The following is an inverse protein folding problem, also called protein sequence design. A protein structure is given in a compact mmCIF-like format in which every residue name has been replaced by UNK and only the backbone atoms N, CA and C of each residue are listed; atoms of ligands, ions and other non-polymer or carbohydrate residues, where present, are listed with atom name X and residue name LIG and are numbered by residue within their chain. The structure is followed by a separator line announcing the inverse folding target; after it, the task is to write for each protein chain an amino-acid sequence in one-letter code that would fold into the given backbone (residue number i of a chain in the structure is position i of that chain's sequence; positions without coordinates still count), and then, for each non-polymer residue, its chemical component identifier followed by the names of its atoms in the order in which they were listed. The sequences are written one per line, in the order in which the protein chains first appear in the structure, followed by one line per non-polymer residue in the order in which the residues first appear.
data_IF_501648841937
#
_entry.id   IF_501648841937
#
_cell.length_a   1.000
_cell.length_b   1.000
_cell.length_c   1.000
_cell.angle_alpha   90.00
_cell.angle_beta   90.00
_cell.angle_gamma   90.00
#
_symmetry.space_group_name_H-M   'P 1'
#
loop_
_entity.id
_entity.type
_entity.pdbx_description
1 polymer ?
#
# COMPACT_ATOMS: atom_id res chain seq x y z
N UNK A 1 13.51 -4.53 -6.01
CA UNK A 1 13.37 -5.78 -6.92
C UNK A 1 12.03 -6.26 -7.19
N UNK A 2 11.75 -6.64 -8.74
CA UNK A 2 10.38 -6.64 -9.05
C UNK A 2 9.77 -7.38 -9.00
N UNK A 3 8.83 -8.04 -8.33
CA UNK A 3 7.62 -9.20 -8.12
C UNK A 3 6.56 -9.19 -9.24
N UNK A 4 5.93 -9.99 -9.88
CA UNK A 4 5.32 -9.92 -10.99
C UNK A 4 4.07 -10.66 -10.20
N UNK A 5 2.97 -10.25 -9.53
CA UNK A 5 1.58 -10.85 -9.17
C UNK A 5 0.75 -11.08 -9.93
N UNK A 6 0.74 -10.06 -10.66
CA UNK A 6 -0.43 -10.30 -11.74
C UNK A 6 -0.31 -9.79 -13.03
N UNK A 7 -0.71 -9.69 -14.54
CA UNK A 7 -0.57 -9.49 -15.44
C UNK A 7 -0.36 -7.79 -15.49
N UNK A 8 -0.78 -7.04 -14.22
CA UNK A 8 -1.02 -5.61 -14.51
C UNK A 8 -0.70 -5.36 -12.47
N UNK A 9 -0.47 -5.83 -11.85
CA UNK A 9 0.53 -5.71 -10.45
C UNK A 9 1.38 -6.36 -10.45
N UNK A 10 2.50 -5.66 -9.65
CA UNK A 10 4.16 -4.94 -9.52
C UNK A 10 4.38 -4.91 -8.07
N UNK A 11 4.56 -5.98 -7.73
CA UNK A 11 5.63 -5.75 -5.91
C UNK A 11 6.95 -5.12 -6.26
N UNK A 12 7.29 -3.94 -5.93
CA UNK A 12 8.71 -3.05 -5.53
C UNK A 12 8.67 -3.15 -4.30
N UNK A 13 10.05 -4.33 -4.16
CA UNK A 13 10.69 -4.63 -2.72
C UNK A 13 12.18 -3.83 -2.66
N UNK A 14 12.33 -3.68 -1.54
CA UNK A 14 13.38 -2.56 -1.09
C UNK A 14 14.86 -3.25 -0.05
N UNK A 15 15.93 -2.83 -0.18
CA UNK A 15 16.95 -3.36 0.56
C UNK A 15 16.90 -2.60 1.59
N UNK A 16 16.52 -1.14 1.88
CA UNK A 16 16.73 -0.20 3.20
C UNK A 16 15.06 -0.71 3.86
N UNK A 17 15.01 -0.83 5.21
CA UNK A 17 14.04 -0.48 5.72
C UNK A 17 13.00 0.40 5.23
N UNK A 18 11.46 -0.54 5.12
CA UNK A 18 10.52 0.73 4.06
C UNK A 18 9.53 -0.20 3.97
N UNK A 19 8.38 0.44 3.38
CA UNK A 19 7.02 -0.41 3.02
C UNK A 19 7.51 -0.82 1.45
N UNK A 20 6.96 -2.03 1.57
CA UNK A 20 6.62 -2.55 0.36
C UNK A 20 5.34 -1.40 -0.90
N UNK A 21 6.00 -1.45 -2.06
CA UNK A 21 5.27 -0.10 -3.00
C UNK A 21 4.10 -1.48 -3.76
N UNK A 22 3.53 -1.23 -4.26
CA UNK A 22 2.56 -2.10 -5.62
C UNK A 22 2.17 -1.22 -6.15
N UNK A 23 2.70 -1.47 -7.67
CA UNK A 23 2.46 -0.95 -9.20
C UNK A 23 0.83 -1.71 -9.56
N UNK A 24 0.00 -0.56 -10.30
CA UNK A 24 -1.08 -1.75 -10.61
C UNK A 24 -1.88 -0.51 -11.61
N UNK A 25 -1.48 -1.28 -13.16
CA UNK A 25 -1.74 -0.41 -14.37
C UNK A 25 -3.21 -0.98 -14.90
N UNK A 26 -3.71 -0.30 -15.10
CA UNK A 26 -5.73 -0.08 -15.46
C UNK A 26 -5.59 0.58 -16.58
N UNK A 27 -6.00 0.13 -17.45
CA UNK A 27 -5.98 0.79 -18.76
C UNK A 27 -5.02 1.86 -19.16
N UNK A 28 -4.86 2.37 -19.16
CA UNK A 28 -4.04 3.88 -19.66
C UNK A 28 -3.69 4.25 -18.40
N UNK A 29 -3.96 3.87 -17.00
CA UNK A 29 -3.52 4.65 -15.90
C UNK A 29 -2.49 3.69 -15.05
N UNK A 30 -2.05 4.11 -14.68
CA UNK A 30 -0.77 4.09 -12.94
C UNK A 30 -0.65 3.89 -12.15
N UNK A 31 -1.55 3.32 -11.13
CA UNK A 31 -1.37 3.71 -9.95
C UNK A 31 -0.73 2.81 -8.53
N UNK A 32 -0.14 3.46 -7.94
CA UNK A 32 0.59 3.39 -7.00
C UNK A 32 0.15 3.28 -5.42
N UNK A 33 0.55 2.19 -4.83
CA UNK A 33 0.28 2.20 -3.17
C UNK A 33 1.37 2.49 -2.71
N UNK A 34 1.14 3.27 -1.86
CA UNK A 34 2.50 3.24 -1.09
C UNK A 34 3.84 4.07 -1.57
N UNK A 35 4.42 4.90 -0.73
CA UNK A 35 5.84 5.47 -1.72
C UNK A 35 7.08 4.95 -0.86
N UNK A 36 7.31 3.93 -0.14
CA UNK A 36 8.67 3.55 0.93
C UNK A 36 8.80 4.61 1.91
N UNK A 37 10.31 4.18 2.51
CA UNK A 37 10.83 5.32 2.73
C UNK A 37 11.90 6.21 2.16
N UNK A 38 12.04 7.44 2.73
CA UNK A 38 13.34 7.94 1.46
C UNK A 38 14.53 7.44 1.51
N UNK A 39 14.81 6.66 2.24
CA UNK A 39 15.89 5.65 1.72
C UNK A 39 15.78 4.89 0.77
N UNK A 40 14.65 4.53 0.57
CA UNK A 40 14.62 3.77 -1.08
C UNK A 40 13.99 4.58 -2.07
N UNK A 41 14.57 5.87 -1.92
CA UNK A 41 13.59 6.33 -3.16
C UNK A 41 14.43 6.51 -4.54
N UNK A 42 15.77 6.60 -4.60
CA UNK A 42 16.18 6.19 -5.48
C UNK A 42 16.04 4.22 -6.08
N UNK A 43 15.96 3.41 -5.31
CA UNK A 43 15.52 2.04 -5.75
C UNK A 43 14.26 2.29 -6.12
N UNK A 44 13.29 3.37 -6.00
CA UNK A 44 11.62 2.95 -6.36
C UNK A 44 12.08 3.91 -7.50
N UNK A 45 12.90 5.09 -7.80
CA UNK A 45 12.98 5.48 -9.40
C UNK A 45 13.34 4.31 -10.32
N UNK A 46 14.43 3.22 -9.75
CA UNK A 46 15.29 2.40 -10.99
C UNK A 46 13.80 1.37 -11.10
N UNK A 47 13.31 1.36 -10.14
CA UNK A 47 12.09 0.14 -10.48
C UNK A 47 11.16 0.82 -11.55
N UNK A 48 10.80 1.91 -11.29
CA UNK A 48 9.41 2.27 -11.97
C UNK A 48 10.10 2.73 -13.27
N UNK A 49 11.65 2.85 -13.74
CA UNK A 49 12.18 2.98 -14.72
C UNK A 49 12.08 1.88 -15.60
N UNK A 50 12.92 0.65 -14.62
CA UNK A 50 12.16 -1.04 -15.51
C UNK A 50 11.08 -1.16 -16.14
N UNK A 51 10.14 -0.63 -15.19
CA UNK A 51 9.21 -0.39 -15.79
C UNK A 51 8.06 0.20 -16.86
N UNK A 52 9.10 1.24 -17.51
CA UNK A 52 8.90 2.21 -18.32
C UNK A 52 8.67 3.31 -18.00
N UNK A 53 8.55 3.60 -16.38
CA UNK A 53 7.52 4.69 -15.67
C UNK A 53 8.81 5.47 -15.12
N UNK A 54 8.31 7.00 -15.26
CA UNK A 54 8.80 7.88 -14.36
C UNK A 54 7.72 8.15 -13.17
N UNK A 55 7.85 9.14 -12.18
CA UNK A 55 7.40 9.31 -10.92
C UNK A 55 6.04 10.25 -11.45
N UNK A 56 5.85 10.94 -12.96
CA UNK A 56 5.51 12.07 -13.28
C UNK A 56 4.79 11.18 -13.89
N UNK A 57 4.52 9.81 -14.14
CA UNK A 57 3.51 9.09 -15.35
C UNK A 57 2.90 8.55 -14.13
N UNK A 58 3.22 8.25 -12.46
CA UNK A 58 2.02 8.17 -11.87
C UNK A 58 0.82 8.71 -12.13
N UNK A 59 -0.44 8.42 -12.02
CA UNK A 59 -1.65 9.47 -12.11
C UNK A 59 -2.51 8.71 -10.60
N UNK A 60 -2.05 8.40 -10.00
CA UNK A 60 -2.72 7.95 -8.53
C UNK A 60 -1.79 7.17 -7.40
N UNK A 61 -1.52 8.11 -6.38
CA UNK A 61 -0.52 7.26 -5.25
C UNK A 61 -1.76 7.34 -4.11
N UNK A 62 -2.27 5.76 -3.65
CA UNK A 62 -2.73 5.86 -2.57
C UNK A 62 -1.70 5.21 -1.36
N UNK A 63 -2.42 5.90 -0.48
CA UNK A 63 -1.60 5.71 1.15
C UNK A 63 -2.56 4.52 1.76
N UNK A 64 -2.20 4.16 2.27
CA UNK A 64 -2.45 2.90 3.31
C UNK A 64 -2.65 3.31 4.86
N UNK A 65 -1.94 4.31 5.15
CA UNK A 65 -1.51 4.60 6.53
C UNK A 65 -0.61 6.10 6.61
N UNK A 66 -0.87 7.23 7.39
CA UNK A 66 0.51 7.79 7.52
C UNK A 66 1.66 7.47 8.36
N UNK A 67 2.29 6.97 7.94
CA UNK A 67 3.75 6.09 8.39
C UNK A 67 4.83 7.01 7.31
N UNK A 68 5.96 7.28 8.11
CA UNK A 68 7.49 7.75 6.94
C UNK A 68 7.54 6.87 6.38
N UNK A 69 7.79 5.48 6.79
CA UNK A 69 8.25 4.21 5.95
C UNK A 69 7.16 3.86 4.31
N UNK A 70 5.94 4.83 4.88
CA UNK A 70 4.68 4.71 3.89
C UNK A 70 4.68 5.87 2.98
N UNK A 71 4.78 6.66 3.11
CA UNK A 71 4.70 7.75 2.80
C UNK A 71 6.28 8.65 2.03
N UNK A 72 7.04 8.53 2.67
CA UNK A 72 8.91 9.02 2.60
C UNK A 72 8.95 9.57 1.20
N UNK A 73 8.19 8.74 0.09
CA UNK A 73 8.60 9.68 -1.56
C UNK A 73 7.65 9.92 -2.02
N UNK A 74 6.61 11.27 -1.57
CA UNK A 74 5.19 11.54 -1.88
C UNK A 74 5.19 12.45 -3.07
N UNK A 75 6.50 12.93 -2.06
CA UNK A 75 6.73 14.22 -3.19
C UNK A 75 7.68 14.06 -4.84
N UNK A 76 7.57 12.77 -4.80
CA UNK A 76 7.96 12.09 -6.01
C UNK A 76 6.96 11.99 -7.34
N UNK A 77 5.94 12.34 -6.74
CA UNK A 77 4.51 11.99 -7.78
C UNK A 77 3.94 13.16 -7.71
N UNK A 78 4.75 14.30 -8.60
CA UNK A 78 3.60 15.42 -8.41
C UNK A 78 2.50 15.66 -9.45
N UNK A 79 2.25 14.41 -10.45
CA UNK A 79 1.07 14.57 -11.52
C UNK A 79 -0.06 13.63 -10.58
N UNK A 80 0.09 12.96 -9.53
CA UNK A 80 -0.66 11.96 -8.95
C UNK A 80 -1.98 12.29 -8.09
N UNK A 81 -3.14 12.11 -8.46
CA UNK A 81 -4.12 12.00 -7.21
C UNK A 81 -3.70 11.33 -6.00
N UNK A 82 -3.59 12.06 -4.72
CA UNK A 82 -2.97 11.79 -3.59
C UNK A 82 -4.26 10.92 -3.09
N UNK A 83 -4.46 9.93 -2.34
CA UNK A 83 -5.95 9.42 -2.05
C UNK A 83 -5.54 8.91 -0.40
N UNK A 84 -6.36 9.09 0.48
CA UNK A 84 -5.72 8.89 1.92
C UNK A 84 -7.11 8.31 2.31
N UNK A 85 -6.92 7.67 4.27
CA UNK A 85 -8.65 7.86 4.33
C UNK A 85 -9.54 8.55 4.54
N UNK A 86 -9.04 10.23 4.32
CA UNK A 86 -9.51 11.22 4.06
C UNK A 86 -10.55 11.43 3.55
N UNK A 87 -10.30 10.96 2.06
CA UNK A 87 -10.93 11.28 1.01
C UNK A 87 -11.06 9.39 0.08
N UNK A 88 -11.39 8.53 0.89
CA UNK A 88 -11.21 7.47 0.29
C UNK A 88 -12.41 7.18 -0.87
N UNK A 89 -13.11 8.37 -0.68
CA UNK A 89 -13.97 8.06 -1.74
C UNK A 89 -13.72 8.39 -3.34
N UNK A 90 -12.89 8.93 -3.13
CA UNK A 90 -11.98 9.09 -4.24
C UNK A 90 -11.14 7.90 -5.13
N UNK A 91 -11.40 6.97 -4.40
CA UNK A 91 -10.53 5.74 -4.91
C UNK A 91 -11.52 5.71 -6.59
N UNK A 92 -10.76 5.03 -7.32
CA UNK A 92 -11.28 4.83 -8.62
C UNK A 92 -12.21 3.06 -8.64
N UNK A 93 -13.36 3.27 -9.15
CA UNK A 93 -14.43 2.07 -9.33
C UNK A 93 -13.91 0.99 -8.84
N UNK A 94 -12.94 0.02 -8.95
CA UNK A 94 -12.33 -0.67 -8.95
C UNK A 94 -11.74 -1.81 -7.91
N UNK A 95 -11.46 -0.47 -6.82
CA UNK A 95 -10.87 -0.51 -5.42
C UNK A 95 -12.26 -0.37 -4.64
N UNK A 96 -12.21 -1.73 -4.13
CA UNK A 96 -12.95 -1.48 -2.59
C UNK A 96 -11.89 -1.14 -1.44
N UNK A 97 -12.34 -0.10 -0.57
CA UNK A 97 -11.62 0.44 0.72
C UNK A 97 -12.38 -0.32 1.85
N UNK A 98 -11.18 -1.29 2.67
CA UNK A 98 -12.16 -1.46 4.11
C UNK A 98 -11.37 -0.93 5.22
N UNK A 99 -11.46 -0.44 6.36
CA UNK A 99 -11.41 0.29 6.96
C UNK A 99 -10.77 -0.73 8.29
N UNK A 100 -9.34 -0.55 8.91
CA UNK A 100 -8.44 -1.17 9.45
C UNK A 100 -7.52 -0.55 10.80
N UNK A 101 -8.43 0.12 11.18
CA UNK A 101 -7.67 0.81 12.41
C UNK A 101 -7.31 0.08 12.97
N UNK A 102 -6.18 0.11 13.98
CA UNK A 102 -5.43 -0.41 15.10
C UNK A 102 -4.01 -0.16 14.75
N UNK A 103 -3.36 -0.40 13.77
CA UNK A 103 -1.93 -0.25 13.53
C UNK A 103 -1.80 1.32 13.45
N UNK A 104 -2.53 2.43 13.07
CA UNK A 104 -3.25 3.66 13.14
C UNK A 104 -4.58 4.02 13.26
N UNK A 105 -4.60 5.27 13.72
CA UNK A 105 -6.19 5.23 13.35
C UNK A 105 -7.12 5.41 11.91
N UNK A 106 -5.79 6.11 10.89
CA UNK A 106 -6.33 6.02 9.31
C UNK A 106 -5.84 4.79 8.81
N UNK A 107 -5.32 3.80 9.16
CA UNK A 107 -5.10 2.39 8.35
C UNK A 107 -6.58 2.00 7.93
N UNK A 108 -6.19 1.63 6.60
CA UNK A 108 -7.41 1.13 5.25
C UNK A 108 -6.16 -0.34 4.49
N UNK A 109 -7.09 -1.49 4.41
CA UNK A 109 -6.67 -2.23 2.84
C UNK A 109 -7.79 -1.71 1.96
N UNK A 110 -7.42 -2.31 0.65
CA UNK A 110 -7.53 -2.15 -0.28
C UNK A 110 -8.20 -3.47 -0.90
N UNK A 111 -8.79 -3.83 -1.48
CA UNK A 111 -9.13 -4.63 -2.08
C UNK A 111 -9.42 -4.23 -3.79
N UNK A 112 -8.93 -5.34 -4.69
CA UNK A 112 -8.60 -4.98 -5.95
C UNK A 112 -8.63 -6.80 -6.68
N UNK A 113 -9.72 -6.63 -7.17
CA UNK A 113 -10.00 -8.29 -7.97
C UNK A 113 -10.13 -9.38 -6.84
N UNK A 114 -9.23 -10.53 -6.45
CA UNK A 114 -8.91 -11.19 -5.41
C UNK A 114 -7.55 -11.08 -4.81
N UNK A 115 -7.00 -9.70 -4.98
CA UNK A 115 -5.54 -9.15 -4.50
C UNK A 115 -6.05 -8.48 -3.05
N UNK A 116 -5.69 -8.60 -1.82
CA UNK A 116 -5.75 -7.57 -0.70
C UNK A 116 -4.78 -7.35 -0.18
N UNK A 117 -4.33 -5.29 -0.58
CA UNK A 117 -3.42 -4.57 0.03
C UNK A 117 -3.79 -4.19 0.79
N UNK A 118 -3.10 -5.00 2.33
CA UNK A 118 -3.23 -5.10 4.08
C UNK A 118 -2.10 -3.69 4.78
N UNK A 119 -1.78 -2.73 3.99
CA UNK A 119 -0.47 -2.82 4.56
C UNK A 119 -0.31 -2.87 6.08
N UNK A 120 -0.31 -1.98 6.91
CA UNK A 120 0.12 -2.69 7.81
C UNK A 120 -0.73 -3.62 9.22
N UNK A 121 -2.12 -3.82 8.45
CA UNK A 121 -2.79 -4.16 9.20
C UNK A 121 -2.76 -5.85 9.59
N UNK A 122 -2.20 -6.33 8.47
CA UNK A 122 -2.01 -7.81 8.74
C UNK A 122 -0.64 -7.95 7.32
N UNK A 123 0.27 -9.54 7.95
CA UNK A 123 1.60 -9.69 7.37
C UNK A 123 1.54 -10.98 6.78
N UNK A 124 2.32 -11.49 6.16
CA UNK A 124 2.14 -12.72 6.17
C UNK A 124 2.81 -13.93 7.45
N UNK A 125 2.08 -15.63 7.59
CA UNK A 125 2.20 -16.10 8.82
C UNK A 125 1.49 -15.58 9.72
N UNK A 126 0.33 -14.92 9.82
CA UNK A 126 -0.31 -13.95 10.60
C UNK A 126 0.52 -13.05 11.72
N UNK A 127 1.66 -12.08 10.86
CA UNK A 127 1.89 -10.90 11.52
C UNK A 127 0.83 -9.53 10.98
N UNK A 128 1.50 -8.82 11.79
CA UNK A 128 0.51 -7.03 12.04
C UNK A 128 1.32 -6.54 12.61
N UNK A 129 1.46 -5.40 12.42
CA UNK A 129 1.79 -3.94 12.36
C UNK A 129 2.15 -3.78 13.93
N UNK A 130 2.41 -2.75 14.45
CA UNK A 130 2.40 -2.39 15.73
C UNK A 130 1.39 -1.98 16.01
N UNK A 131 1.03 -1.72 17.54
CA UNK A 131 0.33 -1.29 17.84
C UNK A 131 0.77 -0.22 19.67
N UNK A 132 1.68 -0.50 19.84
CA UNK A 132 2.41 0.48 20.74
C UNK A 132 3.31 1.38 20.90
N UNK A 133 2.77 1.82 19.83
CA UNK A 133 3.01 3.54 18.81
C UNK A 133 2.13 4.86 19.19
N UNK A 134 1.90 5.56 19.18
CA UNK A 134 0.77 6.99 19.84
C UNK A 134 -0.17 6.21 18.06
N UNK A 135 -1.45 6.38 18.27
CA UNK A 135 -2.47 6.25 17.33
C UNK A 135 -2.41 4.70 17.09
N UNK A 136 -2.14 3.58 18.16
CA UNK A 136 -1.85 1.98 17.84
C UNK A 136 -2.99 1.88 18.77
N UNK A 137 -3.64 0.77 18.77
CA UNK A 137 -4.08 -0.32 19.08
C UNK A 137 -4.84 -1.19 19.08
N UNK A 138 -4.15 -2.30 19.91
CA UNK A 138 -4.38 -3.32 19.84
C UNK A 138 -5.74 -4.23 19.88
N UNK A 139 -6.68 -3.40 20.73
CA UNK A 139 -8.42 -4.25 20.48
C UNK A 139 -9.07 -3.87 18.93
N UNK A 140 -8.61 -2.83 18.27
CA UNK A 140 -9.35 -2.59 17.01
C UNK A 140 -8.20 -2.99 16.20
N UNK A 141 -6.90 -3.42 16.53
CA UNK A 141 -6.26 -4.16 15.14
C UNK A 141 -6.66 -5.46 14.97
N UNK A 142 -6.86 -6.57 17.14
CA UNK A 142 -7.43 -7.42 16.61
C UNK A 142 -9.00 -7.97 15.55
N UNK A 143 -9.50 -6.61 15.85
CA UNK A 143 -10.91 -6.88 15.28
C UNK A 143 -10.99 -6.74 13.81
N UNK A 144 -9.98 -5.83 13.45
CA UNK A 144 -9.93 -5.53 12.14
C UNK A 144 -9.87 -6.91 11.38
N UNK A 145 -8.59 -7.62 11.77
CA UNK A 145 -8.17 -8.94 11.45
C UNK A 145 -9.19 -10.07 11.60
N UNK A 146 -9.77 -9.70 12.84
CA UNK A 146 -11.09 -10.93 12.46
C UNK A 146 -12.02 -10.74 11.22
N UNK A 147 -12.55 -8.87 11.01
CA UNK A 147 -12.84 -8.76 9.87
C UNK A 147 -12.55 -8.86 8.94
N UNK A 148 -11.51 -9.15 8.54
CA UNK A 148 -10.80 -9.04 7.32
C UNK A 148 -10.96 -10.71 7.17
N UNK A 149 -11.42 -11.46 7.81
CA UNK A 149 -11.67 -13.00 7.51
C UNK A 149 -12.49 -13.06 6.68
N UNK A 150 -13.42 -12.55 6.98
CA UNK A 150 -14.49 -12.39 5.61
C UNK A 150 -14.64 -11.91 4.40
N UNK A 151 -13.11 -11.05 4.34
CA UNK A 151 -13.01 -10.85 2.79
C UNK A 151 -12.37 -12.00 2.14
N UNK A 152 -13.36 -12.24 0.82
CA UNK A 152 -12.79 -12.95 -0.02
C UNK A 152 -11.70 -12.68 -0.91
N UNK A 153 -10.31 -12.52 -0.41
CA UNK A 153 -8.90 -12.51 -1.49
C UNK A 153 -8.40 -13.93 -1.35
N UNK A 154 -7.49 -14.24 -2.54
CA UNK A 154 -6.68 -15.13 -2.93
C UNK A 154 -5.08 -15.06 -2.60
N UNK A 155 -4.81 -13.47 -2.65
CA UNK A 155 -3.10 -12.98 -2.41
C UNK A 155 -3.49 -11.86 -1.35
N UNK A 156 -2.21 -12.13 -0.36
CA UNK A 156 -1.94 -11.14 0.58
C UNK A 156 -0.79 -10.14 -0.02
N UNK A 157 -0.97 -8.86 -0.07
CA UNK A 157 0.02 -8.19 -0.25
C UNK A 157 0.48 -6.89 0.99
N UNK A 158 0.94 -7.13 1.82
CA UNK A 158 1.17 -6.48 2.86
C UNK A 158 2.43 -5.24 2.40
N UNK A 159 2.50 -4.51 3.58
CA UNK A 159 3.15 -3.29 4.08
C UNK A 159 4.29 -3.57 4.03
N UNK A 160 4.92 -4.50 4.99
CA UNK A 160 6.02 -5.54 5.07
C UNK A 160 6.00 -6.62 4.79
N UNK A 161 7.21 -7.33 4.14
CA UNK A 161 7.28 -9.08 3.98
C UNK A 161 8.40 -9.28 4.19
N UNK A 162 8.83 -8.48 5.15
CA UNK A 162 10.37 -9.63 6.04
C UNK A 162 10.79 -9.01 7.58
#
# INVERSE_FOLDING_TARGET
MINKIKSNVFQLDFKQFGSTVYLIKIDDKNILIDSSSEENKQELIDDLNELNLKPENIDTLILTHDHWDHIGNNDLFTNAKIITNKNIEDLPKQFKPIQTPGHTQDSFCILYDDILFSGDTIFHEGGRGRTDLPGGNEQQILNSIKNLKEVNYKILCPGHIN
#
